data_IF_801147281879
#
_entry.id   IF_801147281879
#
_cell.length_a   1.000
_cell.length_b   1.000
_cell.length_c   1.000
_cell.angle_alpha   90.00
_cell.angle_beta   90.00
_cell.angle_gamma   90.00
#
_symmetry.space_group_name_H-M   'P 1'
#
loop_
_entity.id
_entity.type
_entity.pdbx_description
1 polymer ?
#
# COMPACT_ATOMS: atom_id res chain seq x y z
N UNK A 1 54.18 37.09 -79.89
CA UNK A 1 53.01 35.99 -79.59
C UNK A 1 53.00 35.88 -77.91
N UNK A 2 51.84 35.30 -77.82
CA UNK A 2 50.88 35.34 -76.16
C UNK A 2 50.77 34.04 -75.78
N UNK A 3 50.36 34.14 -74.59
CA UNK A 3 49.39 33.65 -73.53
C UNK A 3 50.47 32.63 -72.62
N UNK A 4 49.69 32.08 -71.74
CA UNK A 4 49.50 30.65 -70.86
C UNK A 4 50.55 31.62 -69.32
N UNK A 5 49.62 31.78 -68.34
CA UNK A 5 50.18 31.70 -66.71
C UNK A 5 48.98 32.51 -66.01
N UNK A 6 47.90 32.28 -65.75
CA UNK A 6 46.84 32.23 -65.12
C UNK A 6 46.02 31.42 -65.42
N UNK A 7 45.38 30.46 -63.91
CA UNK A 7 44.67 29.61 -63.66
C UNK A 7 44.54 28.34 -63.16
N UNK A 8 45.06 28.67 -61.75
CA UNK A 8 45.02 28.02 -60.16
C UNK A 8 45.19 28.62 -58.98
N UNK A 9 44.33 29.28 -58.71
CA UNK A 9 43.73 29.88 -57.35
C UNK A 9 41.64 29.64 -56.90
N UNK A 10 40.98 30.04 -57.98
CA UNK A 10 40.05 30.30 -57.56
C UNK A 10 39.06 28.92 -56.71
N UNK A 11 39.67 27.42 -56.76
CA UNK A 11 38.96 26.14 -56.73
C UNK A 11 39.42 25.81 -55.15
N UNK A 12 40.15 26.70 -54.77
CA UNK A 12 40.51 26.58 -53.01
C UNK A 12 39.65 26.87 -52.02
N UNK A 13 39.30 28.14 -52.45
CA UNK A 13 38.40 28.99 -51.53
C UNK A 13 37.25 28.13 -51.49
N UNK A 14 36.52 27.94 -52.58
CA UNK A 14 34.88 27.06 -52.70
C UNK A 14 34.83 26.20 -51.20
N UNK A 15 35.81 25.12 -51.22
CA UNK A 15 35.91 23.92 -50.80
C UNK A 15 36.06 23.92 -49.38
N UNK A 16 36.78 25.11 -49.19
CA UNK A 16 37.34 25.42 -47.35
C UNK A 16 35.75 25.95 -47.21
N UNK A 17 34.62 26.79 -47.84
CA UNK A 17 33.68 27.25 -47.19
C UNK A 17 32.82 26.65 -47.38
N UNK A 18 32.51 25.45 -48.00
CA UNK A 18 31.36 24.22 -47.78
C UNK A 18 31.55 23.33 -46.75
N UNK A 19 32.96 23.06 -46.61
CA UNK A 19 33.54 22.21 -45.35
C UNK A 19 33.18 22.72 -43.94
N UNK A 20 33.53 23.94 -43.83
CA UNK A 20 33.22 25.03 -42.35
C UNK A 20 31.45 24.47 -42.26
N UNK A 21 30.86 25.36 -43.21
CA UNK A 21 29.65 25.11 -43.29
C UNK A 21 29.04 23.87 -42.96
N UNK A 22 29.14 22.42 -43.32
CA UNK A 22 28.60 21.22 -42.70
C UNK A 22 29.46 21.10 -42.02
N UNK A 23 30.81 21.15 -41.32
CA UNK A 23 30.81 20.61 -39.97
C UNK A 23 30.15 22.08 -38.96
N UNK A 24 29.56 23.25 -39.29
CA UNK A 24 29.12 24.15 -38.35
C UNK A 24 27.54 23.48 -38.38
N UNK A 25 27.34 22.79 -38.92
CA UNK A 25 25.67 21.82 -38.89
C UNK A 25 25.58 20.70 -38.60
N UNK A 26 26.82 19.83 -38.56
CA UNK A 26 26.68 19.13 -37.39
C UNK A 26 27.30 18.97 -36.21
N UNK A 27 27.87 19.95 -36.14
CA UNK A 27 28.33 20.61 -34.45
C UNK A 27 27.25 21.29 -33.72
N UNK A 28 26.05 21.74 -34.49
CA UNK A 28 24.92 22.44 -33.07
C UNK A 28 24.47 21.53 -33.16
N UNK A 29 24.12 20.20 -32.93
CA UNK A 29 22.73 19.70 -32.53
C UNK A 29 23.60 19.39 -30.96
N UNK A 30 24.92 18.94 -30.85
CA UNK A 30 25.16 18.29 -30.02
C UNK A 30 25.81 19.56 -28.47
N UNK A 31 25.48 20.52 -28.30
CA UNK A 31 24.75 21.40 -27.36
C UNK A 31 23.52 21.42 -27.05
N UNK A 32 22.85 21.10 -27.95
CA UNK A 32 21.53 21.27 -27.74
C UNK A 32 21.12 20.26 -27.20
N UNK A 33 21.71 18.77 -27.35
CA UNK A 33 21.33 17.43 -26.92
C UNK A 33 21.71 17.51 -25.50
N UNK A 34 23.26 17.98 -25.36
CA UNK A 34 23.60 18.30 -23.94
C UNK A 34 22.70 19.17 -22.52
N UNK A 35 22.14 19.72 -23.32
CA UNK A 35 21.50 20.80 -22.53
C UNK A 35 19.73 20.41 -22.25
N UNK A 36 19.15 19.34 -23.77
CA UNK A 36 18.48 17.90 -23.31
C UNK A 36 18.61 17.51 -22.10
N UNK A 37 19.76 16.51 -22.21
CA UNK A 37 20.09 15.78 -21.19
C UNK A 37 20.38 16.31 -20.01
N UNK A 38 20.51 17.44 -19.46
CA UNK A 38 20.76 18.23 -18.17
C UNK A 38 19.63 18.35 -17.97
N UNK A 39 18.51 19.01 -19.02
CA UNK A 39 17.29 18.83 -18.41
C UNK A 39 16.26 18.03 -18.08
N UNK A 40 16.42 17.12 -18.78
CA UNK A 40 15.94 15.25 -18.14
C UNK A 40 16.28 14.85 -16.86
N UNK A 41 18.09 15.06 -16.88
CA UNK A 41 18.40 14.54 -15.51
C UNK A 41 17.98 15.47 -14.22
N UNK A 42 17.64 16.96 -14.29
CA UNK A 42 17.48 17.55 -13.52
C UNK A 42 15.83 17.24 -13.24
N UNK A 43 15.25 16.98 -14.27
CA UNK A 43 13.61 16.47 -13.97
C UNK A 43 13.43 15.33 -12.91
N UNK A 44 14.34 14.53 -13.47
CA UNK A 44 14.27 12.87 -12.81
C UNK A 44 14.78 13.17 -11.70
N UNK A 45 16.08 14.23 -11.16
CA UNK A 45 16.17 14.51 -9.97
C UNK A 45 15.29 15.39 -9.29
N UNK A 46 14.54 15.98 -9.59
CA UNK A 46 13.57 16.45 -8.62
C UNK A 46 12.33 15.99 -8.29
N UNK A 47 12.12 14.99 -8.98
CA UNK A 47 11.17 14.11 -8.76
C UNK A 47 11.49 12.75 -8.21
N UNK A 48 12.75 12.51 -7.76
CA UNK A 48 13.32 11.48 -7.03
C UNK A 48 13.88 12.09 -5.46
N UNK A 49 13.62 12.79 -4.83
CA UNK A 49 13.18 13.72 -3.96
C UNK A 49 12.24 13.15 -2.86
N UNK A 50 12.60 11.57 -2.81
CA UNK A 50 11.51 11.00 -1.90
C UNK A 50 11.59 12.01 -0.45
N UNK A 51 10.67 12.79 0.27
CA UNK A 51 11.12 13.36 1.41
C UNK A 51 10.89 12.42 2.63
N UNK A 52 11.42 12.15 3.22
CA UNK A 52 11.32 11.15 4.49
C UNK A 52 10.31 11.53 5.01
N UNK A 53 10.15 10.21 5.73
CA UNK A 53 8.26 10.41 6.52
C UNK A 53 9.01 11.54 7.98
N UNK A 54 7.95 12.23 8.05
CA UNK A 54 7.76 12.81 9.09
C UNK A 54 7.17 12.47 10.03
N UNK A 55 7.80 11.87 11.31
CA UNK A 55 7.79 11.63 12.69
C UNK A 55 6.78 13.59 13.59
N UNK A 56 5.65 13.16 13.51
CA UNK A 56 4.91 14.34 14.44
C UNK A 56 5.59 13.81 15.87
N UNK A 57 5.93 15.22 16.82
CA UNK A 57 6.08 14.84 18.29
C UNK A 57 5.47 14.73 19.14
N UNK A 58 5.44 13.92 20.01
CA UNK A 58 5.01 14.21 21.10
C UNK A 58 5.01 15.76 21.84
N UNK A 59 3.93 16.40 21.79
CA UNK A 59 4.03 18.00 22.61
C UNK A 59 4.31 17.89 23.97
N UNK A 60 4.40 18.75 24.59
CA UNK A 60 4.18 18.50 26.19
C UNK A 60 2.92 19.82 26.51
N UNK A 61 2.07 19.56 27.69
CA UNK A 61 1.03 20.29 27.73
C UNK A 61 0.89 21.56 27.53
N UNK A 62 1.84 22.23 27.70
CA UNK A 62 1.93 23.96 27.35
C UNK A 62 1.61 24.11 26.07
N UNK A 63 2.48 23.45 25.09
CA UNK A 63 2.84 23.56 23.93
C UNK A 63 1.12 23.40 23.21
N UNK A 64 0.73 22.22 23.71
CA UNK A 64 -0.75 21.71 23.40
C UNK A 64 -1.95 22.99 23.95
N UNK A 65 -1.51 23.41 25.23
CA UNK A 65 -2.26 24.64 25.66
C UNK A 65 -2.02 25.71 24.53
N UNK A 66 -1.22 25.96 23.71
CA UNK A 66 -0.56 27.33 22.77
C UNK A 66 -1.00 26.82 21.03
N UNK A 67 -1.67 25.42 21.18
CA UNK A 67 -2.05 25.42 19.64
C UNK A 67 -4.13 25.72 19.48
N UNK A 68 -4.18 26.27 18.96
CA UNK A 68 -5.76 26.34 19.32
C UNK A 68 -6.48 25.47 18.18
N UNK A 69 -6.06 24.41 17.69
CA UNK A 69 -6.67 23.23 17.06
C UNK A 69 -6.70 21.52 17.89
N UNK A 70 -6.23 21.98 18.82
CA UNK A 70 -5.87 20.51 19.07
C UNK A 70 -7.23 20.17 20.18
N UNK A 71 -7.16 18.82 19.74
CA UNK A 71 -8.51 18.11 19.93
C UNK A 71 -9.96 18.60 19.69
N UNK A 72 -9.85 19.39 18.73
CA UNK A 72 -10.98 19.70 17.75
C UNK A 72 -11.35 18.55 16.16
N UNK A 73 -12.39 19.07 16.19
CA UNK A 73 -12.86 18.33 14.69
C UNK A 73 -11.91 18.65 13.65
N UNK A 74 -11.41 17.43 12.81
CA UNK A 74 -10.80 18.06 11.15
C UNK A 74 -11.64 16.95 10.22
N UNK A 75 -11.59 17.30 9.15
CA UNK A 75 -11.68 16.45 8.07
C UNK A 75 -10.02 16.20 6.86
N UNK A 76 -9.43 17.25 7.81
CA UNK A 76 -7.89 17.02 6.82
C UNK A 76 -7.01 17.67 7.33
N UNK A 77 -5.53 17.31 7.08
CA UNK A 77 -4.38 18.18 7.93
C UNK A 77 -4.36 19.42 7.84
N UNK A 78 -5.23 20.22 6.96
CA UNK A 78 -5.24 21.49 6.44
C UNK A 78 -5.77 22.39 7.53
N UNK A 79 -6.77 21.61 8.09
CA UNK A 79 -7.64 22.20 9.10
C UNK A 79 -6.93 22.20 10.56
N UNK A 80 -5.96 22.22 10.85
CA UNK A 80 -5.11 21.30 11.95
C UNK A 80 -3.56 21.99 12.28
N UNK A 81 -3.60 23.19 13.24
CA UNK A 81 -2.03 23.37 13.53
C UNK A 81 -1.03 22.96 12.56
N UNK A 82 0.11 24.17 12.11
CA UNK A 82 1.00 22.42 11.77
C UNK A 82 2.29 21.71 12.43
N UNK A 83 1.93 21.75 13.58
CA UNK A 83 2.50 20.50 14.52
C UNK A 83 1.43 19.71 14.98
N UNK A 84 0.33 19.66 14.21
CA UNK A 84 -0.76 18.76 14.51
C UNK A 84 -1.37 18.08 13.23
N UNK A 85 -1.98 16.89 12.99
CA UNK A 85 -2.26 16.14 12.15
C UNK A 85 -3.77 15.85 12.49
N UNK A 86 -4.69 15.82 11.41
CA UNK A 86 -5.63 15.26 11.66
C UNK A 86 -6.34 13.90 11.65
N UNK A 87 -6.65 13.17 13.04
CA UNK A 87 -6.69 11.64 12.92
C UNK A 87 -7.92 11.08 12.84
N UNK A 88 -8.35 9.88 12.57
CA UNK A 88 -9.45 9.42 12.85
C UNK A 88 -9.17 8.43 13.46
N UNK A 89 -10.12 8.24 15.35
CA UNK A 89 -10.16 7.50 16.14
C UNK A 89 -11.42 6.53 15.84
N UNK A 90 -11.15 5.45 15.78
CA UNK A 90 -12.41 4.14 15.76
C UNK A 90 -12.75 4.26 17.00
N UNK A 91 -12.50 4.74 18.30
CA UNK A 91 -12.92 4.45 19.64
C UNK A 91 -14.05 5.64 19.70
N UNK A 92 -13.39 6.85 19.10
CA UNK A 92 -14.81 7.99 18.99
C UNK A 92 -15.42 8.32 17.49
N UNK A 93 -14.89 7.52 16.54
CA UNK A 93 -15.59 7.23 15.41
C UNK A 93 -15.84 8.88 14.77
N UNK A 94 -14.68 9.67 15.12
CA UNK A 94 -14.57 11.25 14.90
C UNK A 94 -13.15 11.43 14.83
N UNK A 95 -12.84 12.32 13.91
CA UNK A 95 -11.61 12.80 13.06
C UNK A 95 -10.94 14.10 14.07
N UNK A 96 -10.20 14.45 15.07
CA UNK A 96 -9.56 15.21 15.14
C UNK A 96 -8.11 15.52 15.17
N UNK A 97 -7.82 17.28 15.69
CA UNK A 97 -6.42 17.46 15.26
C UNK A 97 -5.50 16.85 16.22
N UNK A 98 -4.69 16.29 16.40
CA UNK A 98 -3.67 15.50 17.21
C UNK A 98 -2.32 15.65 17.00
N UNK A 99 -1.60 15.82 18.07
CA UNK A 99 0.21 15.17 17.94
C UNK A 99 0.64 14.00 18.67
N UNK A 100 1.68 13.41 18.62
CA UNK A 100 1.68 11.90 18.53
C UNK A 100 1.59 11.61 20.02
N UNK A 101 0.79 10.40 20.63
CA UNK A 101 0.78 10.21 21.79
C UNK A 101 1.49 9.51 22.89
N UNK A 102 2.49 8.74 22.12
CA UNK A 102 3.53 8.78 22.65
C UNK A 102 4.98 8.78 21.66
N UNK A 103 6.03 8.44 22.20
CA UNK A 103 7.12 7.73 21.32
C UNK A 103 7.99 6.17 21.40
N UNK A 104 7.68 6.29 22.62
CA UNK A 104 7.70 4.51 23.25
C UNK A 104 6.98 4.11 23.82
N UNK A 105 7.10 2.60 24.05
CA UNK A 105 6.09 1.82 25.06
C UNK A 105 6.14 2.33 26.12
N UNK A 106 6.73 2.43 26.97
CA UNK A 106 7.18 3.52 27.73
C UNK A 106 5.92 4.30 28.42
N UNK A 107 5.63 5.69 27.47
CA UNK A 107 4.45 6.38 27.68
C UNK A 107 2.98 5.93 27.44
N UNK A 108 2.80 4.41 27.32
CA UNK A 108 1.84 3.77 27.35
C UNK A 108 1.02 3.66 28.05
N UNK A 109 -0.03 3.15 28.66
CA UNK A 109 -0.58 2.43 29.83
C UNK A 109 -0.55 0.97 29.75
N UNK A 110 -0.21 0.07 30.84
CA UNK A 110 -0.48 -1.12 30.97
C UNK A 110 -1.17 -2.19 30.11
N UNK A 111 -0.47 -3.05 29.13
CA UNK A 111 -1.49 -3.59 27.86
C UNK A 111 -1.28 -2.83 26.40
N UNK A 112 -0.73 -1.77 26.77
CA UNK A 112 -0.66 -1.03 25.36
C UNK A 112 0.96 -0.83 24.70
N UNK A 113 0.67 -0.91 24.05
CA UNK A 113 2.43 -0.24 22.64
C UNK A 113 2.31 0.77 21.94
N UNK A 114 3.62 1.22 21.54
CA UNK A 114 3.74 2.35 20.61
C UNK A 114 3.72 2.18 19.35
N UNK A 115 2.38 2.25 19.03
CA UNK A 115 2.39 1.65 17.24
C UNK A 115 2.77 3.30 16.07
N UNK A 116 3.26 3.48 15.12
CA UNK A 116 3.40 4.15 14.00
C UNK A 116 2.36 3.80 13.33
N UNK A 117 1.42 5.25 12.74
CA UNK A 117 0.69 4.90 11.79
C UNK A 117 1.13 6.39 10.76
N UNK A 118 0.53 6.00 10.07
CA UNK A 118 0.49 7.02 8.20
C UNK A 118 -0.55 8.11 8.69
N UNK A 119 -0.23 8.99 8.50
CA UNK A 119 -1.82 10.47 8.38
C UNK A 119 -2.20 10.54 7.13
N UNK A 120 -3.22 11.41 6.76
CA UNK A 120 -3.90 11.58 5.70
C UNK A 120 -3.10 12.22 4.99
N UNK A 121 -2.27 13.20 4.83
CA UNK A 121 -0.90 13.83 3.90
C UNK A 121 -0.44 13.00 3.47
N UNK A 122 -0.35 11.21 3.61
CA UNK A 122 0.60 10.31 3.95
C UNK A 122 1.84 10.43 4.06
N UNK A 123 2.44 11.58 4.64
CA UNK A 123 4.03 11.94 4.56
C UNK A 123 4.18 12.40 6.10
N UNK A 124 3.30 12.53 6.86
CA UNK A 124 3.70 12.52 8.29
C UNK A 124 3.46 11.32 8.96
N UNK A 125 4.07 11.02 10.16
CA UNK A 125 3.63 9.72 10.81
C UNK A 125 3.19 10.29 12.50
N UNK A 126 1.85 9.72 12.69
CA UNK A 126 1.83 10.31 14.03
C UNK A 126 2.09 8.87 14.68
N UNK A 127 2.06 8.23 16.17
CA UNK A 127 2.56 7.43 16.88
C UNK A 127 1.65 7.66 18.10
N UNK A 128 0.62 6.72 18.17
CA UNK A 128 -0.51 6.10 19.39
C UNK A 128 -0.07 5.04 19.97
N UNK A 129 -0.42 5.11 21.18
CA UNK A 129 -0.68 3.68 22.01
C UNK A 129 -1.98 2.70 21.52
N UNK A 130 -1.61 1.57 20.95
CA UNK A 130 -2.70 0.90 20.38
C UNK A 130 -2.77 -0.62 21.49
N UNK A 131 -3.73 -1.21 21.44
CA UNK A 131 -3.60 -2.20 22.25
C UNK A 131 -2.51 -3.77 22.26
N UNK A 132 -2.12 -4.01 23.20
CA UNK A 132 -1.10 -5.10 23.11
C UNK A 132 -1.98 -6.43 22.72
N UNK A 133 -2.09 -6.96 21.84
CA UNK A 133 -3.22 -8.16 21.82
C UNK A 133 -2.17 -9.66 21.79
N UNK A 134 -3.12 -10.74 21.28
CA UNK A 134 -2.49 -12.07 20.87
C UNK A 134 -2.04 -12.71 19.78
N UNK A 135 -2.57 -11.77 18.67
CA UNK A 135 -1.63 -12.14 17.40
C UNK A 135 -0.07 -12.10 17.13
N UNK A 136 0.28 -13.43 16.55
CA UNK A 136 1.61 -14.10 16.57
C UNK A 136 2.22 -13.36 15.00
N UNK A 137 3.60 -13.50 15.37
CA UNK A 137 4.27 -13.34 13.92
C UNK A 137 3.80 -13.79 12.50
N UNK A 138 3.70 -12.58 11.62
CA UNK A 138 2.97 -13.45 10.44
C UNK A 138 1.16 -13.70 10.31
N UNK A 139 0.52 -13.24 11.49
CA UNK A 139 -0.92 -13.13 11.07
C UNK A 139 -0.93 -11.35 11.27
N UNK A 140 -2.51 -11.43 10.57
CA UNK A 140 -3.60 -10.24 10.01
C UNK A 140 -3.73 -9.70 11.35
N UNK A 141 -3.38 -8.69 11.62
CA UNK A 141 -3.83 -7.21 12.59
C UNK A 141 -4.53 -6.03 12.36
N UNK A 142 -4.98 -5.69 13.03
CA UNK A 142 -5.33 -4.03 13.02
C UNK A 142 -4.52 -3.10 13.86
N UNK A 143 -4.22 -1.88 13.01
CA UNK A 143 -2.71 -1.07 13.63
C UNK A 143 -3.32 -0.61 14.95
N UNK A 144 -4.63 -0.17 14.76
CA UNK A 144 -5.23 0.92 15.99
C UNK A 144 -6.29 0.51 16.88
N UNK A 145 -6.00 -1.12 16.93
CA UNK A 145 -7.37 -1.96 17.68
C UNK A 145 -7.56 -1.36 19.25
N UNK A 146 -8.60 -1.65 19.83
CA UNK A 146 -8.76 -1.79 21.27
C UNK A 146 -9.41 -3.27 21.82
N UNK A 147 -8.88 -4.05 20.75
CA UNK A 147 -9.36 -5.81 21.12
C UNK A 147 -8.09 -6.93 20.96
N UNK A 148 -8.19 -7.13 21.84
CA UNK A 148 -6.85 -7.75 21.80
C UNK A 148 -6.43 -9.44 21.02
N UNK A 149 -7.82 -10.24 20.38
CA UNK A 149 -7.50 -10.81 19.44
C UNK A 149 -7.62 -10.19 17.93
N UNK A 150 -7.73 -8.72 17.79
CA UNK A 150 -7.28 -7.66 16.54
C UNK A 150 -5.36 -7.21 16.89
N UNK A 151 -5.18 -7.45 18.08
CA UNK A 151 -3.81 -6.54 18.18
C UNK A 151 -2.53 -7.43 18.13
N UNK A 152 -1.58 -7.07 17.90
CA UNK A 152 -0.32 -7.74 18.19
C UNK A 152 0.47 -7.86 19.40
N UNK A 153 0.99 -9.21 19.56
CA UNK A 153 1.64 -9.84 20.58
C UNK A 153 3.18 -8.76 20.85
N UNK A 154 3.06 -8.22 22.09
CA UNK A 154 4.05 -7.52 22.79
C UNK A 154 5.77 -7.73 22.18
N UNK A 155 5.60 -6.65 21.50
CA UNK A 155 7.45 -6.57 21.27
C UNK A 155 6.81 -6.85 19.38
N UNK A 156 5.68 -6.83 18.95
CA UNK A 156 5.72 -6.57 17.03
C UNK A 156 5.19 -5.74 16.94
N UNK A 157 4.97 -5.30 15.81
CA UNK A 157 4.31 -4.04 15.20
C UNK A 157 3.42 -4.54 14.19
N UNK A 158 2.42 -3.62 13.94
CA UNK A 158 1.19 -4.02 13.21
C UNK A 158 1.25 -2.88 11.85
N UNK A 159 1.61 -3.90 10.79
CA UNK A 159 1.11 -3.08 9.46
C UNK A 159 0.42 -3.81 8.64
N UNK A 160 -0.76 -3.91 8.98
CA UNK A 160 -1.95 -4.62 8.70
C UNK A 160 -1.27 -6.49 9.13
N UNK A 161 -0.17 -6.82 8.86
CA UNK A 161 0.41 -8.39 10.03
C UNK A 161 1.38 -7.59 10.44
N UNK A 162 1.22 -8.81 11.92
CA UNK A 162 1.96 -8.64 13.02
C UNK A 162 3.91 -9.18 12.30
N UNK A 163 4.47 -7.88 12.82
CA UNK A 163 6.24 -8.63 11.84
C UNK A 163 7.18 -7.77 13.54
N UNK A 164 7.96 -8.41 13.52
CA UNK A 164 9.33 -8.26 14.57
C UNK A 164 9.60 -6.65 13.30
N UNK A 165 10.52 -5.97 14.42
CA UNK A 165 11.09 -4.87 13.68
C UNK A 165 12.58 -5.64 13.16
N UNK A 166 12.97 -5.58 11.71
CA UNK A 166 13.85 -5.82 11.15
C UNK A 166 14.74 -4.82 10.54
N UNK A 167 15.84 -5.18 9.52
CA UNK A 167 16.95 -4.09 9.15
C UNK A 167 16.50 -4.53 7.59
N UNK A 168 16.41 -3.41 6.65
CA UNK A 168 16.24 -3.77 5.28
C UNK A 168 17.91 -4.35 4.61
N UNK A 169 17.64 -5.20 3.79
CA UNK A 169 18.90 -5.94 3.33
C UNK A 169 19.61 -6.53 4.33
N UNK A 170 19.39 -6.77 5.77
CA UNK A 170 19.77 -7.68 6.65
C UNK A 170 18.66 -8.82 6.59
N UNK A 171 19.20 -10.14 5.77
CA UNK A 171 18.30 -11.15 6.27
C UNK A 171 18.51 -12.50 7.27
N UNK A 172 19.68 -11.58 7.91
CA UNK A 172 19.65 -11.97 9.59
C UNK A 172 18.56 -12.06 10.84
N UNK A 173 17.74 -10.30 9.74
CA UNK A 173 16.94 -9.96 11.09
C UNK A 173 15.51 -10.92 11.10
N UNK A 174 15.15 -11.37 9.95
CA UNK A 174 13.88 -11.88 9.89
C UNK A 174 14.08 -13.40 9.79
N UNK A 175 12.77 -14.08 10.59
CA UNK A 175 13.26 -16.04 10.75
C UNK A 175 13.15 -16.38 9.71
N UNK A 176 13.32 -17.65 9.17
CA UNK A 176 13.32 -18.57 8.33
C UNK A 176 11.49 -18.18 7.59
N UNK A 177 11.19 -18.41 6.69
CA UNK A 177 10.15 -17.62 6.08
C UNK A 177 9.53 -16.69 5.67
N UNK A 178 10.21 -15.01 6.31
CA UNK A 178 9.83 -14.34 6.64
C UNK A 178 10.89 -13.19 5.54
N UNK A 179 10.37 -11.74 5.08
CA UNK A 179 11.37 -10.89 4.80
C UNK A 179 11.30 -9.80 5.40
N UNK A 180 12.42 -8.97 5.35
CA UNK A 180 12.00 -7.76 5.90
C UNK A 180 11.35 -6.57 4.96
N UNK A 181 10.32 -6.13 5.32
CA UNK A 181 9.72 -5.03 4.19
C UNK A 181 10.09 -3.68 5.14
N UNK A 182 10.18 -2.98 4.03
CA UNK A 182 10.55 -1.58 4.24
C UNK A 182 9.03 -0.44 4.20
N UNK A 183 8.06 0.02 5.44
CA UNK A 183 7.25 0.84 4.59
C UNK A 183 7.82 1.97 5.49
N UNK A 184 6.51 2.92 5.03
CA UNK A 184 7.20 4.51 5.71
C UNK A 184 6.55 4.54 7.60
N UNK A 185 6.14 3.28 7.65
CA UNK A 185 6.04 3.65 9.70
C UNK A 185 7.28 2.53 9.72
N UNK A 186 8.27 2.14 9.17
CA UNK A 186 9.00 1.82 10.06
C UNK A 186 9.74 -0.26 9.62
N UNK A 187 10.79 -0.73 9.45
CA UNK A 187 10.87 -1.72 8.76
C UNK A 187 10.59 -3.13 9.87
N UNK A 188 9.61 -3.73 9.68
CA UNK A 188 8.88 -4.91 9.68
C UNK A 188 9.47 -6.31 8.63
N UNK A 189 9.35 -7.43 9.51
CA UNK A 189 9.19 -9.03 9.41
C UNK A 189 8.05 -9.87 8.52
N UNK A 190 7.98 -10.04 7.44
CA UNK A 190 6.39 -10.16 6.33
C UNK A 190 6.51 -11.48 6.37
N UNK A 191 5.44 -12.26 6.84
CA UNK A 191 5.51 -13.22 5.30
C UNK A 191 5.59 -13.72 4.12
N UNK A 192 6.22 -14.40 3.34
CA UNK A 192 6.61 -14.66 2.16
C UNK A 192 5.94 -16.22 1.23
N UNK A 193 6.32 -17.09 1.56
CA UNK A 193 6.60 -18.86 1.48
C UNK A 193 7.25 -18.81 -0.08
N UNK A 194 7.56 -17.77 -0.40
CA UNK A 194 8.30 -18.17 -1.62
C UNK A 194 9.67 -18.98 -1.97
N UNK A 195 9.51 -19.50 -2.89
CA UNK A 195 11.03 -20.67 -3.15
C UNK A 195 10.96 -21.33 -1.77
N UNK A 196 9.81 -21.78 -1.35
CA UNK A 196 9.38 -22.87 -0.51
C UNK A 196 8.27 -23.80 -0.94
N UNK A 197 8.17 -25.06 -0.53
CA UNK A 197 7.27 -26.28 -0.32
C UNK A 197 6.33 -25.35 0.88
N UNK A 198 4.61 -25.39 0.42
CA UNK A 198 3.95 -25.11 1.47
C UNK A 198 3.53 -26.60 2.25
N UNK A 199 2.51 -26.78 3.31
CA UNK A 199 2.22 -28.04 3.21
C UNK A 199 1.54 -28.33 2.83
N UNK A 200 1.00 -30.06 2.72
CA UNK A 200 -0.01 -30.89 1.72
C UNK A 200 -1.20 -29.90 1.96
N UNK A 201 -2.03 -29.82 0.55
CA UNK A 201 -3.14 -29.29 0.54
C UNK A 201 -3.37 -27.70 0.45
N UNK A 202 -1.83 -26.84 1.18
CA UNK A 202 -1.41 -25.70 1.11
C UNK A 202 -0.80 -25.35 -0.28
N UNK A 203 -0.76 -24.31 -0.91
CA UNK A 203 -0.06 -23.62 -1.76
C UNK A 203 0.44 -21.85 -1.64
N UNK A 204 1.52 -21.46 -2.07
CA UNK A 204 1.93 -20.10 -2.02
C UNK A 204 0.51 -19.54 -2.70
N UNK A 205 0.61 -18.16 -1.66
CA UNK A 205 -0.46 -17.26 -2.23
C UNK A 205 -0.33 -15.77 -2.12
N UNK A 206 -0.15 -15.17 -2.86
CA UNK A 206 -0.18 -13.49 -3.09
C UNK A 206 -1.25 -13.10 -2.13
N UNK A 207 -1.10 -12.15 -0.76
CA UNK A 207 -1.84 -11.47 -0.35
C UNK A 207 -1.73 -9.93 -0.19
N UNK A 208 -1.95 -9.17 -1.56
CA UNK A 208 -1.96 -7.94 -1.55
C UNK A 208 -0.48 -7.56 -2.03
N UNK A 209 0.19 -8.37 -3.15
CA UNK A 209 1.04 -7.86 -4.27
C UNK A 209 2.26 -7.41 -3.52
N UNK A 210 2.35 -8.27 -2.28
CA UNK A 210 3.86 -7.60 -1.55
C UNK A 210 3.98 -8.84 -0.84
N UNK A 211 3.46 -9.80 -0.32
CA UNK A 211 3.36 -11.13 0.77
C UNK A 211 2.48 -12.09 0.39
N UNK A 212 3.56 -12.77 0.75
CA UNK A 212 3.08 -14.24 0.31
C UNK A 212 2.75 -15.16 1.41
N UNK A 213 1.65 -16.19 1.60
CA UNK A 213 1.45 -17.28 2.52
C UNK A 213 1.21 -18.37 2.16
N UNK A 214 1.57 -19.44 2.75
CA UNK A 214 1.12 -20.85 2.65
C UNK A 214 -0.69 -21.05 2.98
N UNK A 215 -1.14 -21.20 2.26
CA UNK A 215 -2.70 -21.58 2.33
C UNK A 215 -3.26 -22.42 1.63
N UNK A 216 -4.48 -23.19 2.02
CA UNK A 216 -5.60 -23.21 1.51
C UNK A 216 -6.65 -22.57 0.80
N UNK A 217 -6.91 -22.43 -0.58
CA UNK A 217 -7.90 -21.97 -1.33
C UNK A 217 -9.14 -22.19 -1.25
N UNK A 218 -9.87 -21.40 -0.68
CA UNK A 218 -11.26 -21.72 -1.30
C UNK A 218 -12.36 -20.86 -2.11
N UNK A 219 -13.10 -21.09 -2.45
CA UNK A 219 -13.66 -20.40 -4.30
C UNK A 219 -12.53 -20.59 -5.13
N UNK A 220 -13.02 -19.84 -5.93
CA UNK A 220 -12.11 -19.83 -7.10
C UNK A 220 -10.62 -19.26 -7.04
N UNK A 221 -9.86 -20.22 -7.70
CA UNK A 221 -8.14 -19.23 -7.74
C UNK A 221 -7.90 -18.86 -8.42
N UNK A 222 -7.90 -17.68 -8.69
CA UNK A 222 -7.93 -16.60 -9.36
C UNK A 222 -6.63 -16.28 -9.81
N UNK A 223 -5.68 -16.74 -9.37
CA UNK A 223 -3.92 -16.47 -9.11
C UNK A 223 -3.29 -17.56 -10.26
N UNK A 224 -4.03 -18.77 -9.95
CA UNK A 224 -3.63 -19.77 -10.86
C UNK A 224 -4.08 -19.99 -12.31
N UNK A 225 -5.85 -19.53 -12.15
CA UNK A 225 -6.40 -19.17 -13.58
C UNK A 225 -6.81 -17.73 -13.34
N UNK A 226 -6.50 -16.36 -14.54
CA UNK A 226 -6.60 -15.94 -14.78
C UNK A 226 -7.91 -15.10 -14.57
N UNK A 227 -8.34 -13.81 -14.00
CA UNK A 227 -9.80 -13.57 -14.48
C UNK A 227 -10.15 -13.49 -15.49
N UNK A 228 -11.68 -13.12 -16.08
CA UNK A 228 -12.27 -12.63 -17.16
C UNK A 228 -12.17 -11.26 -17.44
N UNK A 229 -12.68 -10.57 -18.62
CA UNK A 229 -11.97 -8.86 -18.72
C UNK A 229 -13.21 -8.18 -17.93
N UNK A 230 -12.19 -6.83 -16.80
CA UNK A 230 -12.76 -6.54 -16.24
C UNK A 230 -13.18 -6.89 -14.48
N UNK A 231 -12.35 -7.90 -14.47
CA UNK A 231 -12.67 -8.85 -12.91
C UNK A 231 -11.36 -8.53 -12.32
N UNK A 232 -11.09 -7.92 -11.28
CA UNK A 232 -10.16 -8.12 -10.30
C UNK A 232 -10.13 -9.71 -9.62
N UNK A 233 -8.76 -10.38 -9.18
CA UNK A 233 -8.43 -11.16 -8.03
C UNK A 233 -8.42 -10.51 -6.95
N UNK A 234 -9.80 -10.85 -6.19
CA UNK A 234 -9.44 -10.91 -4.86
C UNK A 234 -8.93 -11.77 -4.05
N UNK A 235 -8.13 -12.42 -3.28
CA UNK A 235 -7.54 -12.93 -2.53
C UNK A 235 -7.66 -12.03 -1.09
N UNK A 236 -8.38 -12.52 0.57
CA UNK A 236 -9.02 -12.48 1.72
C UNK A 236 -8.04 -13.73 2.45
N UNK A 237 -7.73 -13.27 3.45
CA UNK A 237 -7.44 -13.96 5.18
C UNK A 237 -8.31 -13.67 5.76
N UNK A 238 -9.55 -12.42 5.39
CA UNK A 238 -10.65 -12.37 6.42
C UNK A 238 -11.25 -13.74 5.89
N UNK A 239 -12.22 -14.20 6.69
CA UNK A 239 -12.22 -14.19 8.26
C UNK A 239 -10.43 -14.64 8.93
N UNK A 240 -10.31 -14.30 9.59
CA UNK A 240 -8.44 -14.46 10.18
C UNK A 240 -8.70 -15.86 10.35
N UNK A 241 -8.57 -16.72 9.72
CA UNK A 241 -8.14 -18.04 9.98
C UNK A 241 -6.44 -18.53 9.27
N UNK A 242 -5.29 -18.79 10.19
CA UNK A 242 -4.43 -18.52 9.86
C UNK A 242 -3.75 -20.20 8.71
N UNK A 243 -3.48 -19.54 7.26
CA UNK A 243 -3.22 -20.80 6.24
C UNK A 243 -4.57 -21.04 5.62
N UNK A 244 -5.62 -20.30 5.72
CA UNK A 244 -7.02 -20.49 4.52
C UNK A 244 -6.98 -19.30 3.70
N UNK A 245 -7.71 -19.29 2.94
CA UNK A 245 -7.83 -17.95 1.73
C UNK A 245 -8.82 -18.22 0.55
N UNK A 246 -9.71 -17.43 1.12
CA UNK A 246 -10.87 -16.77 0.07
C UNK A 246 -10.69 -16.37 -1.16
N UNK A 247 -10.94 -16.71 -2.42
CA UNK A 247 -10.32 -16.22 -3.27
C UNK A 247 -11.59 -16.31 -5.00
N UNK A 248 -11.16 -14.71 -5.29
CA UNK A 248 -12.61 -14.73 -6.23
C UNK A 248 -12.52 -13.90 -7.20
N UNK A 249 -12.89 -14.21 -8.45
CA UNK A 249 -12.87 -12.78 -9.45
C UNK A 249 -13.77 -12.17 -9.50
N UNK A 250 -13.86 -10.84 -9.12
CA UNK A 250 -15.27 -10.08 -8.96
C UNK A 250 -14.79 -8.60 -9.72
N UNK A 251 -16.22 -8.14 -9.78
CA UNK A 251 -16.10 -6.74 -10.41
C UNK A 251 -16.36 -6.07 -9.34
N UNK A 252 -15.56 -4.36 -9.42
CA UNK A 252 -15.82 -3.30 -8.89
C UNK A 252 -17.23 -2.76 -9.31
N UNK A 253 -18.15 -2.04 -8.36
CA UNK A 253 -19.12 -1.78 -8.49
C UNK A 253 -19.38 -0.60 -7.07
N UNK A 254 -20.42 0.02 -8.00
CA UNK A 254 -21.18 1.54 -7.15
C UNK A 254 -19.68 2.83 -7.51
N UNK A 255 -18.75 2.85 -7.95
CA UNK A 255 -17.96 3.87 -8.15
C UNK A 255 -18.22 3.96 -9.25
N UNK A 256 -17.89 5.78 -9.58
CA UNK A 256 -17.88 6.58 -10.53
C UNK A 256 -17.12 5.89 -11.92
N UNK A 257 -17.88 5.88 -12.79
CA UNK A 257 -17.58 4.83 -14.20
C UNK A 257 -17.48 3.83 -14.30
N UNK A 258 -17.57 2.72 -13.19
CA UNK A 258 -17.72 1.26 -12.88
C UNK A 258 -19.28 0.94 -13.75
N UNK A 259 -18.97 -0.39 -14.60
CA UNK A 259 -20.32 -0.86 -15.13
C UNK A 259 -21.10 -1.24 -13.60
N UNK A 260 -22.35 -2.09 -14.02
CA UNK A 260 -23.53 -2.36 -13.27
C UNK A 260 -23.10 -4.04 -12.68
N UNK A 261 -23.18 -4.31 -11.79
CA UNK A 261 -22.96 -5.68 -11.41
C UNK A 261 -23.58 -6.96 -12.44
N UNK A 262 -22.49 -8.10 -13.29
CA UNK A 262 -23.92 -9.01 -14.13
C UNK A 262 -24.73 -9.92 -13.30
N UNK A 263 -25.59 -10.36 -14.24
CA UNK A 263 -26.77 -10.98 -14.25
C UNK A 263 -26.72 -12.24 -12.87
N UNK A 264 -27.08 -12.59 -11.97
CA UNK A 264 -27.13 -13.43 -11.23
C UNK A 264 -25.88 -13.13 -10.08
N UNK A 265 -25.87 -11.61 -10.02
CA UNK A 265 -24.82 -10.69 -8.82
C UNK A 265 -25.25 -9.88 -8.53
N UNK A 266 -24.81 -9.23 -7.38
CA UNK A 266 -25.43 -7.81 -6.60
C UNK A 266 -24.44 -6.97 -6.21
N UNK A 267 -24.06 -5.94 -5.93
CA UNK A 267 -22.98 -5.25 -5.10
C UNK A 267 -23.41 -5.50 -3.86
N UNK A 268 -22.29 -5.53 -3.19
CA UNK A 268 -22.00 -5.59 -2.09
C UNK A 268 -20.46 -5.05 -1.35
N UNK A 269 -20.20 -4.03 -0.74
CA UNK A 269 -19.05 -3.56 -0.23
C UNK A 269 -18.54 -3.17 -1.55
N UNK A 270 -18.90 -2.53 -2.26
CA UNK A 270 -18.44 -1.98 -3.26
C UNK A 270 -17.52 -3.31 -4.79
N UNK A 271 -18.04 -4.80 -4.57
CA UNK A 271 -17.58 -5.98 -5.07
C UNK A 271 -19.11 -6.45 -5.87
N UNK A 272 -19.16 -7.07 -6.71
CA UNK A 272 -20.16 -7.96 -7.42
C UNK A 272 -19.72 -9.25 -6.47
N UNK A 273 -20.83 -9.42 -5.94
CA UNK A 273 -20.95 -10.94 -5.51
C UNK A 273 -21.77 -11.80 -5.97
N UNK A 274 -21.65 -13.41 -6.01
CA UNK A 274 -23.06 -13.80 -6.59
C UNK A 274 -24.28 -13.60 -5.25
N UNK A 275 -25.14 -13.60 -5.97
CA UNK A 275 -26.62 -13.42 -5.23
C UNK A 275 -27.35 -15.28 -4.60
N UNK A 276 -27.49 -15.17 -3.28
CA UNK A 276 -28.04 -16.26 -3.08
C UNK A 276 -29.22 -16.03 -2.10
N UNK A 277 -30.19 -17.63 -1.97
CA UNK A 277 -30.96 -17.11 -1.19
C UNK A 277 -30.96 -18.17 0.22
N UNK A 278 -31.15 -17.83 1.36
CA UNK A 278 -30.67 -18.72 2.44
C UNK A 278 -32.74 -19.96 2.16
N UNK A 279 -33.65 -19.56 1.74
CA UNK A 279 -34.68 -20.89 1.90
C UNK A 279 -34.50 -21.66 0.81
N UNK A 280 -33.47 -21.82 0.12
CA UNK A 280 -33.31 -22.48 -1.09
C UNK A 280 -32.57 -22.33 -2.38
N UNK A 281 -32.06 -21.21 -2.71
CA UNK A 281 -31.49 -20.34 -3.95
C UNK A 281 -30.62 -21.28 -4.43
N UNK A 282 -29.66 -20.36 -5.48
CA UNK A 282 -28.54 -21.17 -5.69
C UNK A 282 -27.27 -21.85 -4.60
N UNK A 283 -27.15 -22.44 -3.87
CA UNK A 283 -26.15 -22.96 -2.65
C UNK A 283 -24.90 -21.82 -3.20
N UNK A 284 -24.33 -21.26 -2.30
CA UNK A 284 -23.02 -20.76 -2.47
C UNK A 284 -21.98 -21.60 -2.49
N UNK A 285 -20.61 -21.56 -3.05
CA UNK A 285 -19.66 -22.18 -2.72
C UNK A 285 -18.97 -22.62 -1.31
N UNK A 286 -18.38 -24.04 -1.56
CA UNK A 286 -17.79 -24.43 -0.07
C UNK A 286 -16.96 -23.33 0.48
N UNK A 287 -16.83 -23.27 1.69
CA UNK A 287 -16.72 -22.02 2.81
C UNK A 287 -17.33 -20.84 2.27
N UNK A 288 -18.35 -20.73 1.19
CA UNK A 288 -19.10 -19.56 1.49
C UNK A 288 -20.07 -19.40 2.18
N UNK A 289 -21.01 -18.91 2.85
CA UNK A 289 -22.30 -19.13 3.42
C UNK A 289 -23.05 -17.79 2.72
N UNK A 290 -24.47 -17.55 3.20
CA UNK A 290 -25.14 -16.47 2.29
C UNK A 290 -25.89 -15.53 3.65
N UNK A 291 -24.92 -14.16 3.30
CA UNK A 291 -25.24 -13.75 4.09
C UNK A 291 -26.69 -12.39 3.55
N UNK A 292 -27.25 -11.62 4.63
CA UNK A 292 -28.17 -10.50 4.26
C UNK A 292 -28.20 -10.10 5.28
N UNK A 293 -28.45 -8.46 4.09
CA UNK A 293 -28.25 -6.97 5.51
C UNK A 293 -29.74 -6.26 5.23
N UNK A 294 -30.07 -5.55 6.02
CA UNK A 294 -31.54 -4.90 5.97
C UNK A 294 -31.14 -3.69 4.40
N UNK A 295 -31.83 -3.84 3.52
CA UNK A 295 -32.49 -2.97 2.41
C UNK A 295 -31.25 -3.65 1.45
N UNK A 296 -30.15 -4.85 1.51
CA UNK A 296 -29.54 -5.28 0.59
C UNK A 296 -29.79 -6.42 0.34
N UNK A 297 -29.37 -7.08 -1.12
CA UNK A 297 -30.09 -8.41 -1.59
C UNK A 297 -28.84 -9.47 -0.94
N UNK A 298 -29.49 -10.77 -0.64
CA UNK A 298 -28.33 -11.48 -0.32
C UNK A 298 -27.23 -12.27 -0.76
N UNK A 299 -26.54 -11.90 -0.75
CA UNK A 299 -25.11 -12.42 -1.32
C UNK A 299 -23.91 -13.17 -0.68
N UNK A 300 -23.69 -14.47 -1.55
CA UNK A 300 -22.31 -15.32 -0.89
C UNK A 300 -20.93 -14.93 -0.22
N UNK A 301 -20.89 -14.65 1.32
CA UNK A 301 -19.40 -14.37 1.83
C UNK A 301 -19.28 -15.20 2.41
N UNK A 302 -17.55 -15.58 2.41
CA UNK A 302 -16.69 -16.06 3.02
C UNK A 302 -17.71 -16.75 4.36
N UNK A 303 -17.68 -18.18 4.39
CA UNK A 303 -18.05 -18.61 5.86
C UNK A 303 -17.10 -18.32 7.51
N UNK A 304 -17.53 -17.45 7.78
CA UNK A 304 -17.15 -17.07 9.57
C UNK A 304 -18.15 -18.14 10.15
N UNK A 305 -16.72 -19.19 10.43
CA UNK A 305 -16.88 -19.61 11.49
C UNK A 305 -16.49 -18.58 12.78
N UNK A 306 -17.61 -18.47 13.61
CA UNK A 306 -18.07 -17.47 14.21
C UNK A 306 -16.99 -17.76 15.60
N UNK A 307 -15.84 -17.11 15.09
CA UNK A 307 -14.55 -16.96 16.53
C UNK A 307 -15.09 -15.47 17.90
N UNK A 308 -16.62 -15.60 17.83
CA UNK A 308 -16.81 -14.58 18.96
C UNK A 308 -16.13 -15.46 20.50
N UNK A 309 -15.40 -14.76 21.52
CA UNK A 309 -14.71 -15.11 22.32
C UNK A 309 -16.34 -15.56 23.37
N UNK A 310 -16.27 -16.18 24.11
CA UNK A 310 -17.94 -16.74 25.20
C UNK A 310 -17.12 -15.73 26.07
#
# INVERSE_FOLDING_TARGET
MPSQLQGLDSNMKGRLRTGLAVLGTLLLPLPLLGLCALMLMKTLQETSRVQEPVVIPMLHPVEREGTLTYGRECQNDSDCDPRLRCFFSMVLQSSYCTDSRCMTDKECPEGFSCQTYTADDERALLKACSRVGDRKEGEECEVLTVESDSGCERGLLCQGWCGRPCTPGSPATCPEGFFCHASREGAVCQPTCEGRACPDGQRCIDVGGKRSVCAQVHGTDCQAVACGPGQDCSARTYPWAPGEVWMQCSQTCELEGKPPCPEGTACAVHRCRPVCSPDGGAPCAERFECTSHPNQPAVCAPDVADQSPP
#
